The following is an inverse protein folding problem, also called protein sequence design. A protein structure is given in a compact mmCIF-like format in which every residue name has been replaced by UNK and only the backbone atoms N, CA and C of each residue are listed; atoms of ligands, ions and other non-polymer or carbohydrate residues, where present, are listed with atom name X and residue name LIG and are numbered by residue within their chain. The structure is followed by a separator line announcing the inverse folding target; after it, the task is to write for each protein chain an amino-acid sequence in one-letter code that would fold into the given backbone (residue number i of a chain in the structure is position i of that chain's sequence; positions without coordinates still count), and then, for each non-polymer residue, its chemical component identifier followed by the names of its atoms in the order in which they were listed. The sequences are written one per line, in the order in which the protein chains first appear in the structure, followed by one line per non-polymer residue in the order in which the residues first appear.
data_IF_338513388116
#
_entry.id   IF_338513388116
#
_cell.length_a   1.000
_cell.length_b   1.000
_cell.length_c   1.000
_cell.angle_alpha   90.00
_cell.angle_beta   90.00
_cell.angle_gamma   90.00
#
_symmetry.space_group_name_H-M   'P 1'
#
loop_
_entity.id
_entity.type
_entity.pdbx_description
1 polymer ?
#
# COMPACT_ATOMS: atom_id res chain seq x y z
N UNK A 1 5.61 29.62 -25.84
CA UNK A 1 5.83 29.46 -24.26
C UNK A 1 5.89 27.61 -23.91
N UNK A 2 7.00 27.21 -23.23
CA UNK A 2 6.63 25.98 -23.32
C UNK A 2 6.53 25.50 -21.31
N UNK A 3 5.42 25.56 -21.10
CA UNK A 3 5.08 24.89 -19.75
C UNK A 3 5.98 23.75 -19.21
N UNK A 4 6.52 24.21 -18.10
CA UNK A 4 7.12 22.49 -17.11
C UNK A 4 6.42 22.07 -17.25
N UNK A 5 7.06 20.74 -17.70
CA UNK A 5 5.41 19.64 -17.22
C UNK A 5 5.30 19.56 -15.49
N UNK A 6 3.81 19.38 -14.95
CA UNK A 6 3.86 18.97 -14.12
C UNK A 6 4.22 17.85 -13.09
N UNK A 7 5.23 17.78 -12.35
CA UNK A 7 5.27 16.76 -11.42
C UNK A 7 4.05 15.90 -11.26
N UNK A 8 4.11 14.87 -11.02
CA UNK A 8 3.52 13.89 -10.77
C UNK A 8 3.63 13.46 -9.44
N UNK A 9 2.88 13.90 -8.36
CA UNK A 9 3.26 13.82 -6.80
C UNK A 9 2.58 12.26 -6.64
N UNK A 10 3.29 11.26 -6.25
CA UNK A 10 2.47 10.15 -5.46
C UNK A 10 1.81 10.10 -3.90
N UNK A 11 0.70 9.96 -3.60
CA UNK A 11 0.74 9.93 -1.92
C UNK A 11 1.79 8.15 -1.54
N UNK A 12 1.86 8.46 -0.46
CA UNK A 12 2.85 7.66 0.38
C UNK A 12 1.75 6.24 -0.05
N UNK A 13 0.28 6.20 0.77
CA UNK A 13 -0.52 5.06 0.44
C UNK A 13 -0.54 4.64 -0.99
N UNK A 14 -0.69 5.26 -1.90
CA UNK A 14 -0.15 4.65 -3.52
C UNK A 14 0.42 3.86 -3.44
N UNK A 15 2.05 4.63 -3.30
CA UNK A 15 2.99 4.34 -3.80
C UNK A 15 3.22 2.46 -3.21
N UNK A 16 2.64 2.46 -1.67
CA UNK A 16 2.83 1.08 -0.80
C UNK A 16 1.65 0.51 -1.53
N UNK A 17 0.25 0.05 -2.05
CA UNK A 17 -0.17 -0.61 -2.68
C UNK A 17 0.34 -0.95 -3.73
N UNK A 18 0.90 -0.28 -4.36
CA UNK A 18 1.20 -0.25 -6.05
C UNK A 18 2.53 -0.39 -6.23
N UNK A 19 3.73 0.43 -5.95
CA UNK A 19 4.83 0.21 -6.81
C UNK A 19 5.36 -0.49 -5.19
N UNK A 20 5.62 -0.45 -4.19
CA UNK A 20 6.49 -0.81 -2.65
C UNK A 20 5.48 -2.31 -2.68
N UNK A 21 4.87 -3.02 -3.32
CA UNK A 21 3.73 -4.44 -3.19
C UNK A 21 4.89 -5.13 -4.32
N UNK A 22 5.18 -4.64 -5.35
CA UNK A 22 6.30 -5.38 -6.21
C UNK A 22 7.66 -6.20 -5.00
N UNK A 23 7.48 -7.67 -5.14
CA UNK A 23 9.26 -8.03 -4.99
C UNK A 23 10.24 -7.15 -5.19
N UNK A 24 10.28 -7.13 -6.45
CA UNK A 24 11.25 -5.84 -7.00
C UNK A 24 11.51 -4.91 -6.19
N UNK A 25 10.61 -4.07 -5.16
CA UNK A 25 10.66 -2.99 -4.10
C UNK A 25 11.12 -3.38 -2.94
N UNK A 26 11.22 -4.46 -2.06
CA UNK A 26 10.89 -4.67 -0.74
C UNK A 26 12.54 -4.37 -0.19
N UNK A 27 13.14 -4.21 -1.11
CA UNK A 27 14.61 -3.66 -0.44
C UNK A 27 14.51 -2.24 -0.26
N UNK A 28 14.39 -1.56 -1.03
CA UNK A 28 13.51 0.14 -0.66
C UNK A 28 12.55 -0.24 0.10
N UNK A 29 11.67 -0.46 0.46
CA UNK A 29 10.87 -0.49 2.14
C UNK A 29 11.53 -1.04 3.36
N UNK A 30 12.47 -2.01 2.91
CA UNK A 30 13.51 -2.76 4.11
C UNK A 30 14.11 -1.89 4.56
N UNK A 31 14.87 -0.81 3.68
CA UNK A 31 15.85 0.20 3.61
C UNK A 31 14.99 1.42 4.65
N UNK A 32 13.86 1.32 4.14
CA UNK A 32 13.34 2.45 4.47
C UNK A 32 12.58 2.72 5.93
N UNK A 33 11.99 1.37 6.20
CA UNK A 33 11.64 0.76 7.35
C UNK A 33 12.84 0.63 8.72
N UNK A 34 14.02 -0.15 7.86
CA UNK A 34 15.17 -0.12 8.90
C UNK A 34 15.67 1.42 9.14
N UNK A 35 15.95 2.64 8.91
CA UNK A 35 16.25 3.89 8.73
C UNK A 35 14.63 4.71 9.75
N UNK A 36 13.83 3.89 9.81
CA UNK A 36 12.31 4.69 10.41
C UNK A 36 12.72 3.99 12.22
N UNK A 37 12.89 2.96 12.07
CA UNK A 37 12.58 1.77 13.35
C UNK A 37 14.20 1.90 13.44
N UNK A 38 15.36 2.32 13.48
CA UNK A 38 16.86 2.09 13.77
C UNK A 38 16.80 0.38 14.00
N UNK A 39 16.48 -0.13 13.43
CA UNK A 39 16.56 -1.83 13.40
C UNK A 39 16.63 -2.60 12.17
N UNK A 40 17.56 -3.19 11.92
CA UNK A 40 17.02 -4.23 10.63
C UNK A 40 15.42 -4.78 10.44
N UNK A 41 15.10 -4.62 9.25
CA UNK A 41 13.94 -5.24 9.18
C UNK A 41 13.95 -6.08 7.38
N UNK A 42 13.27 -6.84 7.50
CA UNK A 42 13.94 -7.84 6.40
C UNK A 42 11.72 -8.40 6.44
N UNK A 43 11.58 -8.08 5.06
CA UNK A 43 10.30 -8.15 4.40
C UNK A 43 9.97 -10.01 4.13
N UNK A 44 9.42 -10.93 4.45
CA UNK A 44 9.77 -12.23 4.17
C UNK A 44 8.67 -12.81 3.29
N UNK A 45 7.62 -11.73 3.30
CA UNK A 45 5.93 -11.86 2.51
C UNK A 45 5.19 -10.28 2.68
N UNK A 46 4.37 -10.52 1.42
CA UNK A 46 3.54 -9.12 1.69
C UNK A 46 2.20 -10.06 1.68
N UNK A 47 1.45 -9.85 2.88
CA UNK A 47 0.10 -10.30 3.08
C UNK A 47 -1.11 -10.25 1.82
N UNK A 48 -1.27 -11.15 0.60
CA UNK A 48 -1.97 -10.93 -0.36
C UNK A 48 -3.35 -10.21 0.26
N UNK A 49 -3.98 -9.00 -0.35
CA UNK A 49 -4.59 -7.90 -0.41
C UNK A 49 -5.72 -9.01 0.50
N UNK A 50 -6.47 -9.16 1.90
CA UNK A 50 -7.93 -9.30 1.87
C UNK A 50 -8.44 -8.24 1.53
N UNK A 51 -9.37 -8.48 0.67
CA UNK A 51 -9.98 -6.80 0.08
C UNK A 51 -10.76 -7.26 1.37
N UNK A 52 -11.02 -5.60 1.85
CA UNK A 52 -11.55 -5.58 3.18
C UNK A 52 -13.44 -5.86 2.25
N UNK A 53 -13.88 -7.18 2.37
CA UNK A 53 -14.99 -7.60 2.15
C UNK A 53 -15.78 -6.85 3.55
N UNK A 54 -16.11 -5.51 2.78
CA UNK A 54 -17.25 -5.04 3.83
C UNK A 54 -17.94 -6.37 4.14
N UNK A 55 -18.26 -6.55 5.64
CA UNK A 55 -19.00 -7.39 6.27
C UNK A 55 -20.06 -6.07 6.54
N UNK A 56 -20.98 -6.09 5.12
CA UNK A 56 -22.13 -5.06 5.34
C UNK A 56 -22.96 -6.34 5.62
N UNK A 57 -23.06 -5.47 7.15
CA UNK A 57 -24.46 -5.93 7.90
C UNK A 57 -25.62 -5.24 7.10
N UNK A 58 -26.04 -5.95 6.36
CA UNK A 58 -27.33 -5.83 5.59
C UNK A 58 -28.34 -6.40 5.93
N UNK A 59 -29.40 -6.62 7.36
CA UNK A 59 -30.43 -6.55 7.78
C UNK A 59 -31.10 -7.80 7.24
N UNK A 60 -30.91 -9.09 8.24
CA UNK A 60 -32.19 -9.92 7.61
C UNK A 60 -33.29 -9.25 8.64
N UNK A 61 -34.13 -8.29 7.69
CA UNK A 61 -35.02 -7.31 7.80
C UNK A 61 -35.90 -7.67 7.25
N UNK A 62 -37.20 -8.93 6.82
CA UNK A 62 -38.25 -8.99 6.18
C UNK A 62 -38.01 -8.72 4.72
N UNK A 63 -38.12 -9.48 4.26
CA UNK A 63 -39.27 -9.85 2.72
C UNK A 63 -39.65 -11.09 2.19
N UNK A 64 -41.06 -11.79 2.12
CA UNK A 64 -41.90 -12.48 1.76
C UNK A 64 -40.94 -13.96 1.43
#
# INVERSE_FOLDING_TARGET
MIGKPARKIVTFDWAINTVLRDKANFDVLEGFLTALLGRPVTILDMPESETNRVISGRLVADES
#
